data_IF_460972583537
#
_entry.id   IF_460972583537
#
_cell.length_a   1.000
_cell.length_b   1.000
_cell.length_c   1.000
_cell.angle_alpha   90.00
_cell.angle_beta   90.00
_cell.angle_gamma   90.00
#
_symmetry.space_group_name_H-M   'P 1'
#
loop_
_entity.id
_entity.type
_entity.pdbx_description
1 polymer ?
#
# COMPACT_ATOMS: atom_id res chain seq x y z
N UNK A 1 24.27 -20.02 -13.30
CA UNK A 1 22.60 -20.52 -13.96
C UNK A 1 21.29 -20.02 -12.82
N UNK A 2 20.61 -19.24 -12.87
CA UNK A 2 20.02 -19.05 -11.96
C UNK A 2 18.42 -20.06 -11.95
N UNK A 3 17.79 -20.52 -10.65
CA UNK A 3 17.03 -21.80 -11.17
C UNK A 3 15.98 -20.95 -11.40
N UNK A 4 14.67 -21.65 -11.70
CA UNK A 4 13.38 -21.83 -12.16
C UNK A 4 12.73 -20.84 -11.63
N UNK A 5 12.60 -20.82 -10.18
CA UNK A 5 12.14 -19.68 -9.58
C UNK A 5 12.90 -18.03 -9.45
N UNK A 6 14.22 -18.23 -9.76
CA UNK A 6 14.91 -17.25 -9.79
C UNK A 6 14.54 -16.61 -11.16
N UNK A 7 14.26 -17.17 -12.13
CA UNK A 7 13.96 -17.05 -13.60
C UNK A 7 12.41 -16.17 -13.56
N UNK A 8 11.77 -16.63 -12.47
CA UNK A 8 10.50 -16.02 -12.35
C UNK A 8 10.27 -14.78 -11.76
N UNK A 9 11.13 -14.87 -10.53
CA UNK A 9 11.30 -13.02 -9.90
C UNK A 9 11.17 -12.04 -11.41
N UNK A 10 12.28 -12.54 -12.00
CA UNK A 10 13.22 -11.73 -13.44
C UNK A 10 12.02 -11.29 -14.33
N UNK A 11 10.59 -12.03 -14.30
CA UNK A 11 9.69 -12.15 -15.03
C UNK A 11 8.39 -11.26 -14.90
N UNK A 12 8.63 -10.36 -13.14
CA UNK A 12 7.65 -9.93 -12.73
C UNK A 12 8.15 -8.30 -12.24
N UNK A 13 7.38 -7.42 -12.15
CA UNK A 13 7.53 -6.13 -11.71
C UNK A 13 8.06 -5.91 -10.79
N UNK A 14 8.80 -5.65 -10.65
CA UNK A 14 9.70 -5.68 -9.07
C UNK A 14 8.96 -4.19 -8.24
N UNK A 15 8.65 -4.51 -7.25
CA UNK A 15 8.37 -3.25 -6.06
C UNK A 15 9.31 -3.11 -5.07
N UNK A 16 9.90 -1.98 -5.31
CA UNK A 16 11.00 -1.61 -3.98
C UNK A 16 10.69 -1.44 -2.78
N UNK A 17 10.01 -0.72 -2.51
CA UNK A 17 9.37 -0.72 -1.39
C UNK A 17 8.40 -1.81 -0.96
N UNK A 18 8.00 -1.47 0.50
CA UNK A 18 7.73 -2.85 1.36
C UNK A 18 5.82 -2.18 0.91
N UNK A 19 5.17 -2.95 0.78
CA UNK A 19 3.94 -3.06 0.88
C UNK A 19 3.46 -3.46 1.94
N UNK A 20 2.40 -2.57 2.80
CA UNK A 20 1.50 -2.50 3.99
C UNK A 20 0.14 -2.53 3.71
N UNK A 21 -0.14 -4.01 3.76
CA UNK A 21 -1.98 -4.16 3.31
C UNK A 21 -2.30 -4.98 4.74
N UNK A 22 -3.36 -5.44 4.41
CA UNK A 22 -4.15 -5.76 5.85
C UNK A 22 -4.28 -7.57 5.75
N UNK A 23 -4.14 -8.00 5.17
CA UNK A 23 -4.20 -9.53 5.44
C UNK A 23 -3.52 -10.49 4.55
N UNK A 24 -3.64 -12.02 4.55
CA UNK A 24 -2.80 -12.70 4.19
C UNK A 24 -3.31 -12.32 2.68
N UNK A 25 -4.70 -12.61 2.08
CA UNK A 25 -5.09 -12.89 0.91
C UNK A 25 -4.61 -11.52 0.02
N UNK A 26 -4.50 -10.20 0.71
CA UNK A 26 -3.74 -9.18 -0.14
C UNK A 26 -2.90 -9.85 -0.62
N UNK A 27 -1.89 -10.39 0.44
CA UNK A 27 -0.02 -10.71 0.04
C UNK A 27 -0.18 -11.56 -0.94
N UNK A 28 -1.03 -12.38 -1.07
CA UNK A 28 -1.41 -13.49 -1.81
C UNK A 28 -1.39 -13.28 -3.51
N UNK A 29 -2.48 -12.16 -3.25
CA UNK A 29 -2.88 -11.37 -4.78
C UNK A 29 -1.80 -10.59 -5.45
N UNK A 30 -1.41 -10.01 -4.61
CA UNK A 30 0.04 -8.63 -4.70
C UNK A 30 1.50 -9.34 -5.39
N UNK A 31 1.74 -10.49 -4.58
CA UNK A 31 2.93 -12.11 -4.98
C UNK A 31 2.20 -12.98 -5.91
N UNK A 32 1.41 -12.91 -6.50
CA UNK A 32 0.78 -13.49 -7.65
C UNK A 32 1.41 -12.64 -8.94
N UNK A 33 1.45 -11.33 -9.06
CA UNK A 33 1.61 -10.35 -10.19
C UNK A 33 2.83 -9.75 -9.82
N UNK A 34 3.51 -9.52 -8.93
CA UNK A 34 4.83 -8.56 -8.62
C UNK A 34 5.77 -9.10 -7.98
N UNK A 35 7.04 -8.72 -7.83
CA UNK A 35 8.18 -9.23 -7.24
C UNK A 35 8.40 -8.37 -5.96
N UNK A 36 7.21 -8.56 -4.68
CA UNK A 36 7.35 -7.87 -3.83
C UNK A 36 7.43 -8.02 -2.17
N UNK A 37 7.69 -7.75 -1.00
CA UNK A 37 7.63 -7.88 0.03
C UNK A 37 6.33 -7.35 0.56
N UNK A 38 5.51 -7.61 1.79
CA UNK A 38 4.71 -6.63 2.35
C UNK A 38 4.63 -7.30 4.03
N UNK A 39 3.77 -6.17 4.56
CA UNK A 39 3.92 -6.41 6.05
C UNK A 39 2.23 -6.09 5.99
N UNK A 40 1.64 -7.19 6.58
CA UNK A 40 0.13 -7.21 7.08
C UNK A 40 0.08 -6.96 8.43
N UNK A 41 -1.07 -6.17 8.63
CA UNK A 41 -1.61 -5.90 9.67
C UNK A 41 -2.60 -6.25 10.51
N UNK A 42 -2.95 -7.52 10.30
CA UNK A 42 -3.94 -8.58 10.68
C UNK A 42 -5.30 -8.04 11.05
N UNK A 43 -5.97 -6.57 10.59
CA UNK A 43 -6.82 -6.15 10.82
C UNK A 43 -7.25 -4.85 10.94
N UNK A 44 -7.80 -4.23 12.05
CA UNK A 44 -8.60 -3.18 12.22
C UNK A 44 -7.79 -2.39 13.16
N UNK A 45 -7.16 -3.64 14.24
CA UNK A 45 -6.51 -3.28 15.20
C UNK A 45 -4.70 -3.54 15.50
N UNK A 46 -4.20 -2.57 14.57
CA UNK A 46 -2.90 -2.18 14.59
C UNK A 46 -1.93 -1.95 16.45
N UNK A 47 -1.64 -3.18 16.56
CA UNK A 47 -0.38 -2.92 17.59
C UNK A 47 0.59 -2.38 17.36
N UNK A 48 1.32 -1.82 18.44
CA UNK A 48 3.08 -1.28 18.64
C UNK A 48 4.24 -1.72 17.82
N UNK A 49 4.04 -3.26 18.07
CA UNK A 49 5.13 -3.65 17.13
C UNK A 49 4.92 -3.73 15.75
N UNK A 50 3.63 -3.54 14.73
CA UNK A 50 3.62 -3.98 13.75
C UNK A 50 4.05 -2.78 13.07
N UNK A 51 3.59 -1.37 14.05
CA UNK A 51 3.93 -0.18 14.06
C UNK A 51 5.27 0.06 13.86
N UNK A 52 6.50 -0.42 14.54
CA UNK A 52 7.33 -0.43 14.83
C UNK A 52 8.36 -1.07 13.22
N UNK A 53 7.62 -1.97 13.12
CA UNK A 53 8.14 -2.46 11.81
C UNK A 53 7.61 -1.98 10.61
N UNK A 54 6.83 -1.33 10.41
CA UNK A 54 6.79 -0.49 9.65
C UNK A 54 7.54 1.30 9.46
N UNK A 55 7.66 1.21 10.31
CA UNK A 55 8.54 2.41 10.77
C UNK A 55 9.93 2.00 10.08
N UNK A 56 10.62 0.86 10.31
CA UNK A 56 11.54 0.46 9.88
C UNK A 56 12.15 0.32 8.88
N UNK A 57 10.65 -0.68 8.02
CA UNK A 57 10.59 -0.75 6.69
C UNK A 57 10.69 0.06 5.97
N UNK A 58 10.10 1.47 6.74
CA UNK A 58 9.98 3.03 5.53
C UNK A 58 11.20 3.72 6.04
N UNK A 59 11.86 3.00 7.04
CA UNK A 59 13.52 3.84 6.98
C UNK A 59 14.79 3.65 5.85
N UNK A 60 13.92 2.40 5.48
CA UNK A 60 15.17 1.40 4.42
C UNK A 60 14.52 1.28 2.97
N UNK A 61 13.64 0.60 3.22
CA UNK A 61 13.12 0.68 1.46
C UNK A 61 12.13 1.64 0.95
N UNK A 62 11.54 2.34 2.42
CA UNK A 62 10.09 3.62 1.97
C UNK A 62 8.95 1.85 2.14
N UNK A 63 7.72 2.52 2.25
CA UNK A 63 6.17 2.03 2.99
C UNK A 63 5.54 2.43 1.89
N UNK A 64 5.14 1.88 0.84
CA UNK A 64 3.38 1.66 0.20
C UNK A 64 2.59 1.34 1.18
N UNK A 65 1.75 2.12 1.89
CA UNK A 65 -0.02 1.89 2.21
C UNK A 65 -0.79 1.50 1.16
N UNK A 66 -1.15 0.01 1.30
CA UNK A 66 -2.40 0.16 -0.15
C UNK A 66 -3.25 -1.00 0.99
N UNK A 67 -4.51 -0.37 1.52
CA UNK A 67 -5.58 -0.89 1.97
C UNK A 67 -6.67 -0.66 1.03
N UNK A 68 -7.51 -1.39 1.79
CA UNK A 68 -9.12 -1.38 0.95
C UNK A 68 -9.75 -0.19 1.06
N UNK A 69 -10.22 0.01 0.14
CA UNK A 69 -11.33 1.47 -0.25
C UNK A 69 -12.40 1.27 0.68
N UNK A 70 -11.99 0.90 1.95
CA UNK A 70 -13.36 0.81 3.09
C UNK A 70 -13.21 1.76 4.16
N UNK A 71 -14.12 1.37 5.41
CA UNK A 71 -14.08 2.07 6.91
C UNK A 71 -12.90 1.73 7.51
N UNK A 72 -12.85 0.35 7.73
CA UNK A 72 -11.62 -0.53 7.99
C UNK A 72 -10.42 0.19 7.16
N UNK A 73 -10.20 -0.26 5.92
CA UNK A 73 -8.98 0.39 5.61
C UNK A 73 -8.46 1.70 5.45
N UNK A 74 -9.38 2.34 5.28
CA UNK A 74 -9.54 3.59 5.70
C UNK A 74 -8.74 4.35 7.00
N UNK A 75 -9.40 3.73 8.70
CA UNK A 75 -8.51 3.51 9.18
C UNK A 75 -7.58 3.24 10.19
N UNK A 76 -6.98 1.84 9.49
CA UNK A 76 -5.80 1.22 9.53
C UNK A 76 -4.51 2.51 8.34
N UNK A 77 -5.13 2.97 7.52
CA UNK A 77 -4.51 3.78 6.73
C UNK A 77 -3.89 5.14 7.32
N UNK A 78 -5.08 5.62 8.08
CA UNK A 78 -4.82 6.59 8.47
C UNK A 78 -3.50 6.88 9.91
N UNK A 79 -3.92 5.50 10.43
CA UNK A 79 -3.02 5.09 11.80
C UNK A 79 -1.97 5.11 11.33
N UNK A 80 -1.46 4.44 10.15
CA UNK A 80 0.03 4.31 9.71
C UNK A 80 0.78 6.07 9.37
N UNK A 81 -0.64 6.76 8.92
CA UNK A 81 0.22 7.78 8.48
C UNK A 81 0.18 9.15 9.34
N UNK A 82 -0.34 8.27 10.72
CA UNK A 82 0.30 9.46 11.58
C UNK A 82 1.42 9.50 12.45
N UNK A 83 1.88 8.04 12.41
CA UNK A 83 2.53 7.45 13.57
C UNK A 83 4.63 7.14 12.34
N UNK A 84 4.04 6.81 11.19
CA UNK A 84 4.93 6.77 10.23
C UNK A 84 4.63 7.54 8.81
N UNK A 85 5.89 8.36 9.13
CA UNK A 85 5.65 10.33 8.06
C UNK A 85 6.25 9.21 6.86
N UNK A 86 6.11 10.33 6.10
CA UNK A 86 6.21 9.85 4.53
C UNK A 86 5.86 8.71 4.12
N UNK A 87 5.38 7.85 4.54
CA UNK A 87 4.40 6.81 4.10
C UNK A 87 4.12 7.12 2.38
N UNK A 88 4.38 6.28 1.25
CA UNK A 88 3.41 6.42 0.06
C UNK A 88 2.14 5.37 0.11
N UNK A 89 0.97 5.66 -0.59
CA UNK A 89 -0.18 5.39 -0.25
C UNK A 89 -0.72 5.55 -1.84
N UNK A 90 -1.54 4.00 -2.16
CA UNK A 90 -1.97 3.34 -2.75
C UNK A 90 -3.57 3.41 -2.42
N UNK A 91 -4.45 3.59 -3.35
CA UNK A 91 -5.89 3.44 -3.77
C UNK A 91 -6.38 2.57 -5.35
N UNK A 92 -7.08 1.72 -4.41
CA UNK A 92 -7.70 0.92 -5.64
C UNK A 92 -8.57 1.97 -6.05
N UNK A 93 -8.98 2.02 -7.54
CA UNK A 93 -10.34 2.82 -7.86
C UNK A 93 -11.49 2.01 -7.74
N UNK A 94 -12.46 2.72 -7.02
CA UNK A 94 -13.72 2.04 -6.63
C UNK A 94 -14.74 1.56 -7.49
N UNK A 95 -14.32 2.33 -8.75
CA UNK A 95 -14.98 2.50 -9.84
C UNK A 95 -14.61 1.57 -10.83
N UNK A 96 -14.78 0.07 -10.94
CA UNK A 96 -14.19 -0.70 -12.30
C UNK A 96 -15.60 -0.62 -13.01
N UNK A 97 -15.39 -0.06 -13.88
CA UNK A 97 -16.40 0.29 -15.19
C UNK A 97 -17.26 -0.87 -15.47
N UNK A 98 -16.02 -2.43 -15.53
CA UNK A 98 -16.63 -3.20 -15.69
C UNK A 98 -17.90 -4.20 -14.88
N UNK A 99 -17.88 -3.90 -13.72
CA UNK A 99 -17.89 -4.67 -12.71
C UNK A 99 -18.92 -3.88 -11.10
N UNK A 100 -19.60 -2.67 -11.68
CA UNK A 100 -20.51 -2.55 -10.65
C UNK A 100 -20.14 -2.74 -9.11
N UNK A 101 -19.36 -3.60 -8.79
CA UNK A 101 -18.88 -4.16 -7.50
C UNK A 101 -17.66 -3.57 -7.26
N UNK A 102 -17.56 -3.00 -5.70
CA UNK A 102 -16.44 -2.89 -4.91
C UNK A 102 -15.59 -3.66 -5.46
N UNK A 103 -14.14 -3.37 -5.75
CA UNK A 103 -13.28 -4.32 -5.81
C UNK A 103 -12.02 -3.91 -5.04
N UNK A 104 -12.18 -4.73 -3.58
CA UNK A 104 -10.78 -4.77 -2.74
C UNK A 104 -9.64 -5.42 -3.44
N UNK A 105 -8.57 -4.86 -2.77
CA UNK A 105 -7.34 -5.75 -3.01
C UNK A 105 -6.88 -7.35 -4.07
N UNK A 106 -7.66 -8.04 -2.96
CA UNK A 106 -7.66 -9.65 -3.15
C UNK A 106 -8.70 -9.94 -4.62
N UNK A 107 -9.20 -9.12 -5.15
CA UNK A 107 -10.39 -9.07 -6.20
C UNK A 107 -9.80 -8.31 -7.29
N UNK A 108 -8.86 -7.30 -7.20
CA UNK A 108 -8.21 -6.91 -8.42
C UNK A 108 -7.59 -7.46 -9.31
N UNK A 109 -7.50 -7.14 -10.73
CA UNK A 109 -6.79 -7.44 -11.62
C UNK A 109 -5.74 -6.92 -11.42
N UNK A 110 -4.41 -7.46 -12.24
CA UNK A 110 -2.74 -7.31 -12.08
C UNK A 110 -2.97 -5.70 -12.61
N UNK A 111 -3.62 -4.93 -13.77
CA UNK A 111 -3.80 -3.89 -14.06
C UNK A 111 -3.98 -3.03 -13.18
N UNK A 112 -5.47 -3.45 -12.28
CA UNK A 112 -5.59 -2.39 -11.54
C UNK A 112 -4.91 -2.18 -10.23
N UNK A 113 -4.37 -3.21 -9.90
CA UNK A 113 -3.28 -3.05 -8.97
C UNK A 113 -1.71 -2.65 -9.39
N UNK A 114 -1.42 -2.72 -10.68
CA UNK A 114 -0.08 -1.66 -10.93
C UNK A 114 -0.63 -0.41 -11.24
N UNK A 115 -1.63 -0.05 -11.83
CA UNK A 115 -1.72 1.49 -11.70
C UNK A 115 -2.47 2.08 -10.12
N UNK A 116 -2.57 1.46 -9.33
CA UNK A 116 -2.77 2.05 -8.23
C UNK A 116 -1.25 2.16 -7.52
N UNK A 117 -0.58 1.34 -7.98
CA UNK A 117 1.12 1.23 -7.15
C UNK A 117 1.67 2.31 -8.15
N UNK A 118 1.28 2.85 -9.54
CA UNK A 118 2.04 3.95 -9.82
C UNK A 118 1.71 5.57 -9.45
N UNK A 119 0.58 5.15 -8.93
CA UNK A 119 -0.16 6.07 -8.87
C UNK A 119 -0.36 6.98 -7.52
N UNK A 120 1.66 6.36 -6.68
CA UNK A 120 0.62 6.54 -4.71
C UNK A 120 0.99 8.09 -5.02
N UNK A 121 0.48 8.25 -3.64
CA UNK A 121 0.83 9.90 -2.76
C UNK A 121 1.03 9.50 -1.10
N UNK A 122 1.75 10.80 -1.20
CA UNK A 122 2.22 10.84 0.14
C UNK A 122 0.99 11.96 0.51
N UNK A 123 0.62 11.68 2.31
CA UNK A 123 -0.31 11.91 2.93
C UNK A 123 0.19 12.83 3.37
N UNK A 124 0.52 14.31 3.90
CA UNK A 124 1.39 15.34 4.67
C UNK A 124 -0.19 15.56 5.91
N UNK A 125 0.68 15.09 6.89
CA UNK A 125 -0.34 15.82 8.32
C UNK A 125 0.29 17.55 8.39
N UNK A 126 -0.22 18.27 7.91
CA UNK A 126 0.23 19.78 8.01
C UNK A 126 -0.39 20.20 9.40
N UNK A 127 0.36 20.45 9.96
CA UNK A 127 -0.58 21.50 11.08
C UNK A 127 -1.95 22.53 10.62
N UNK A 128 -2.94 22.59 11.63
CA UNK A 128 -3.82 23.93 11.04
C UNK A 128 -3.39 25.62 10.52
N UNK A 129 -2.36 25.75 11.25
CA UNK A 129 -1.62 26.73 11.13
C UNK A 129 -1.04 26.47 9.74
N UNK A 130 -0.70 25.33 9.24
CA UNK A 130 0.41 25.51 7.87
C UNK A 130 -0.53 25.14 6.45
N UNK A 131 -1.94 25.98 6.71
CA UNK A 131 -3.16 25.57 5.56
C UNK A 131 -2.52 25.94 4.34
N UNK A 132 -2.12 27.37 4.60
CA UNK A 132 -2.30 28.06 3.85
C UNK A 132 -0.49 27.59 2.88
N UNK A 133 0.03 27.60 3.56
CA UNK A 133 1.32 27.10 2.96
C UNK A 133 1.30 25.85 2.15
N UNK A 134 0.26 24.75 2.52
CA UNK A 134 -0.28 23.41 1.89
C UNK A 134 -0.91 24.00 0.44
N UNK A 135 -1.59 25.03 0.58
CA UNK A 135 -2.37 25.11 -0.37
C UNK A 135 -1.56 26.21 -1.66
N UNK A 136 -0.47 26.91 -0.87
CA UNK A 136 0.48 27.21 -1.95
C UNK A 136 1.36 26.13 -3.14
N UNK A 137 1.50 25.00 -2.36
CA UNK A 137 2.06 24.00 -2.94
C UNK A 137 1.92 23.56 -4.04
N UNK A 138 0.52 23.73 -4.77
CA UNK A 138 -0.56 23.03 -5.14
C UNK A 138 -0.64 23.81 -6.58
#
# INVERSE_FOLDING_TARGET
MPTGLDSWRKLMDRIHEIIVVEGRHDTQRLKKYFDCETIETGGSSIDDKVIEQIRHAASRRGVIVFTDPDTPGNQIRHIINQHVPNCKNAFVDKHNARTEKKVGIEHADKDTLWNALQNVVTITNAPKGSLVTYLNLV
#
